data_IF_491047759367
#
_entry.id   IF_491047759367
#
_cell.length_a   1.000
_cell.length_b   1.000
_cell.length_c   1.000
_cell.angle_alpha   90.00
_cell.angle_beta   90.00
_cell.angle_gamma   90.00
#
_symmetry.space_group_name_H-M   'P 1'
#
loop_
_entity.id
_entity.type
_entity.pdbx_description
1 polymer ?
#
# COMPACT_ATOMS: atom_id res chain seq x y z
N UNK A 1 -2.53 4.43 -2.91
CA UNK A 1 -1.86 3.57 -3.66
C UNK A 1 -2.39 2.46 -3.71
N UNK A 2 -3.00 1.45 -4.48
CA UNK A 2 -3.90 0.57 -4.30
C UNK A 2 -2.41 -0.52 -3.85
N UNK A 3 -1.85 -0.90 -4.67
CA UNK A 3 -0.64 -2.08 -4.36
C UNK A 3 -0.31 -1.61 -2.81
N UNK A 4 0.53 -0.26 -2.92
CA UNK A 4 1.22 -0.14 -1.59
C UNK A 4 0.38 -0.41 -0.60
N UNK A 5 -0.78 -0.20 -0.18
CA UNK A 5 -1.81 -0.64 0.83
C UNK A 5 -2.13 -2.00 1.27
N UNK A 6 -2.44 -2.49 -0.48
CA UNK A 6 -2.46 -4.07 -0.23
C UNK A 6 -1.09 -5.05 0.21
N UNK A 7 -0.29 -4.13 0.29
CA UNK A 7 0.87 -4.96 1.04
C UNK A 7 1.51 -4.51 2.30
N UNK A 8 0.33 -3.78 3.28
CA UNK A 8 0.86 -3.63 4.38
C UNK A 8 -0.18 -4.99 4.92
N UNK A 9 0.28 -5.78 6.19
CA UNK A 9 -0.34 -6.57 6.94
C UNK A 9 -1.73 -5.64 7.93
N UNK A 10 -2.86 -6.71 7.98
CA UNK A 10 -4.06 -6.38 7.78
C UNK A 10 -4.88 -5.62 7.04
N UNK A 11 -3.89 -5.41 5.12
CA UNK A 11 -5.16 -5.11 4.75
C UNK A 11 -5.52 -5.83 3.39
N UNK A 12 -6.74 -6.20 3.20
CA UNK A 12 -7.43 -7.41 2.27
C UNK A 12 -6.23 -7.00 0.73
N UNK A 13 -5.86 -8.45 0.26
CA UNK A 13 -5.02 -8.59 -0.94
C UNK A 13 -5.38 -9.35 -2.29
N UNK A 14 -6.59 -8.79 -2.68
CA UNK A 14 -6.38 -7.41 -3.32
C UNK A 14 -7.49 -6.57 -2.43
N UNK A 15 -6.81 -5.46 -2.43
CA UNK A 15 -7.52 -4.30 -1.19
C UNK A 15 -9.44 -4.37 -1.78
N UNK A 16 -9.91 -4.10 -1.09
CA UNK A 16 -11.60 -4.02 -0.96
C UNK A 16 -11.55 -2.76 -0.42
N UNK A 17 -12.31 -1.51 -0.96
CA UNK A 17 -13.24 -0.53 -0.18
C UNK A 17 -14.42 -0.93 0.60
N UNK A 18 -14.25 -0.41 2.23
CA UNK A 18 -15.53 -0.38 2.89
C UNK A 18 -16.37 0.29 2.12
N UNK A 19 -17.51 -0.03 2.44
CA UNK A 19 -19.00 0.56 1.63
C UNK A 19 -19.23 1.80 2.59
N UNK A 20 -20.64 2.38 1.92
CA UNK A 20 -20.98 3.46 3.52
C UNK A 20 -21.67 2.74 4.70
N UNK A 21 -22.74 1.61 4.56
CA UNK A 21 -23.18 0.85 5.07
C UNK A 21 -21.83 0.60 5.98
N UNK A 22 -21.00 -0.34 6.07
CA UNK A 22 -20.18 -0.80 6.83
C UNK A 22 -18.73 0.41 7.57
N UNK A 23 -19.15 1.76 6.93
CA UNK A 23 -18.46 2.75 7.49
C UNK A 23 -19.67 3.12 8.60
N UNK A 24 -20.61 3.36 8.95
CA UNK A 24 -21.97 3.45 9.81
C UNK A 24 -21.86 2.85 10.68
N UNK A 25 -22.04 1.62 10.28
CA UNK A 25 -21.64 0.07 11.27
C UNK A 25 -20.64 0.44 12.42
N UNK A 26 -19.42 0.32 11.41
CA UNK A 26 -18.40 0.39 12.68
C UNK A 26 -18.10 1.72 13.32
N UNK A 27 -18.08 2.52 12.87
CA UNK A 27 -17.74 4.24 13.44
C UNK A 27 -18.80 5.05 13.76
N UNK A 28 -20.10 4.95 13.29
CA UNK A 28 -21.05 5.94 13.43
C UNK A 28 -21.40 7.13 12.59
N UNK A 29 -20.48 7.05 11.22
CA UNK A 29 -20.50 8.10 10.74
C UNK A 29 -20.08 7.84 9.04
N UNK A 30 -20.60 8.97 8.06
CA UNK A 30 -20.16 8.71 7.03
C UNK A 30 -19.02 8.78 6.91
N UNK A 31 -18.24 9.15 5.01
CA UNK A 31 -16.93 8.93 4.86
C UNK A 31 -16.57 10.25 4.70
N UNK A 32 -17.44 11.32 4.78
CA UNK A 32 -16.83 12.82 4.71
C UNK A 32 -16.61 13.37 6.39
N UNK A 33 -16.82 12.68 7.19
CA UNK A 33 -16.46 13.10 8.34
C UNK A 33 -15.41 12.14 9.58
N UNK A 34 -14.87 11.16 8.82
CA UNK A 34 -14.21 10.00 9.10
C UNK A 34 -12.78 10.62 10.10
N UNK A 35 -12.34 10.21 11.21
CA UNK A 35 -10.73 10.58 11.77
C UNK A 35 -10.25 9.68 12.31
N UNK A 36 -8.68 9.80 12.42
CA UNK A 36 -8.04 8.88 13.35
C UNK A 36 -8.31 8.80 15.00
N UNK A 37 -9.35 10.11 15.86
CA UNK A 37 -9.44 10.52 17.29
C UNK A 37 -10.52 9.48 17.22
N UNK A 38 -10.61 8.78 18.59
CA UNK A 38 -11.69 8.02 18.79
C UNK A 38 -11.51 6.65 17.84
N UNK A 39 -10.79 6.22 16.53
CA UNK A 39 -11.33 5.63 15.54
C UNK A 39 -11.17 4.08 16.83
N UNK A 40 -12.04 3.10 16.53
CA UNK A 40 -11.98 1.89 17.28
C UNK A 40 -11.44 0.74 16.50
N UNK A 41 -10.67 1.31 15.25
CA UNK A 41 -10.12 0.49 14.40
C UNK A 41 -8.65 0.48 13.71
N UNK A 42 -8.01 -0.05 13.56
CA UNK A 42 -6.06 -0.21 12.85
C UNK A 42 -5.86 0.87 12.24
N UNK A 43 -4.66 1.91 12.43
CA UNK A 43 -4.75 3.04 11.87
C UNK A 43 -3.80 2.88 11.13
N UNK A 44 -3.23 3.06 9.59
CA UNK A 44 -1.74 3.12 9.27
C UNK A 44 -1.66 4.43 8.43
N UNK A 45 -0.87 5.08 8.77
CA UNK A 45 -0.56 6.76 8.25
C UNK A 45 0.09 6.56 7.05
N UNK A 46 0.20 7.92 6.34
CA UNK A 46 1.22 7.39 5.41
C UNK A 46 2.70 8.59 5.92
N UNK A 47 3.97 7.81 5.60
CA UNK A 47 4.97 8.81 6.35
C UNK A 47 5.08 10.46 6.20
N UNK A 48 4.35 11.29 5.43
CA UNK A 48 4.07 12.56 4.95
C UNK A 48 2.95 12.91 5.94
N UNK A 49 2.08 12.02 6.32
CA UNK A 49 0.99 12.66 7.03
C UNK A 49 1.51 12.04 8.84
N UNK A 50 2.70 11.89 9.00
CA UNK A 50 2.97 11.50 10.45
C UNK A 50 4.08 13.05 10.75
N UNK A 51 4.31 13.89 9.50
CA UNK A 51 5.25 14.86 10.18
C UNK A 51 4.17 16.27 10.09
N UNK A 52 3.42 15.68 9.89
CA UNK A 52 1.82 16.73 10.01
C UNK A 52 1.72 17.55 11.54
N UNK A 53 1.52 18.61 11.57
CA UNK A 53 1.00 19.69 12.94
C UNK A 53 0.00 20.23 12.72
N UNK A 54 -1.07 20.61 13.42
CA UNK A 54 -1.93 21.49 13.85
C UNK A 54 -3.03 21.15 12.23
N UNK A 55 -3.15 20.12 12.42
CA UNK A 55 -4.07 19.57 10.81
C UNK A 55 -5.75 19.46 11.65
N UNK A 56 -6.56 19.47 10.15
CA UNK A 56 -7.57 18.91 10.40
C UNK A 56 -7.98 17.52 10.24
N UNK A 57 -9.13 17.01 10.97
CA UNK A 57 -9.73 15.66 10.51
C UNK A 57 -11.07 15.68 10.57
N UNK A 58 -12.15 14.79 10.42
CA UNK A 58 -13.01 14.25 10.76
C UNK A 58 -13.66 14.12 11.93
N UNK A 59 -14.59 13.99 12.62
CA UNK A 59 -14.82 13.88 14.21
C UNK A 59 -15.01 12.76 14.35
N UNK A 60 -15.56 11.57 13.34
CA UNK A 60 -16.65 10.68 13.78
C UNK A 60 -17.43 11.07 14.23
N UNK A 61 -17.90 11.99 13.86
CA UNK A 61 -19.37 12.53 13.95
C UNK A 61 -19.94 13.11 12.58
N UNK A 62 -21.11 12.76 12.31
CA UNK A 62 -21.30 13.73 10.75
C UNK A 62 -21.60 14.94 10.74
N UNK A 63 -21.21 15.66 9.49
CA UNK A 63 -20.68 16.79 9.49
C UNK A 63 -19.72 17.78 10.75
N UNK A 64 -19.10 17.57 11.54
CA UNK A 64 -18.07 17.79 12.40
C UNK A 64 -17.12 17.46 12.13
N UNK A 65 -15.87 17.93 12.33
CA UNK A 65 -14.37 18.37 12.25
C UNK A 65 -13.87 18.43 13.27
N UNK A 66 -12.15 18.26 13.72
CA UNK A 66 -11.60 19.18 14.20
C UNK A 66 -10.37 19.52 13.61
N UNK A 67 -9.84 20.71 14.30
CA UNK A 67 -8.71 21.02 13.93
C UNK A 67 -7.85 21.79 14.91
N UNK A 68 -6.40 22.05 14.20
CA UNK A 68 -5.20 21.95 15.18
C UNK A 68 -4.86 21.00 15.81
N UNK A 69 -5.26 19.74 15.20
CA UNK A 69 -5.05 18.53 15.97
C UNK A 69 -3.31 18.04 15.46
N UNK A 70 -3.05 17.78 16.63
CA UNK A 70 -1.40 16.90 17.04
C UNK A 70 -1.23 15.68 16.79
N UNK A 71 -0.56 15.28 16.61
CA UNK A 71 0.45 13.96 16.89
C UNK A 71 0.62 13.83 18.54
N UNK A 72 1.32 12.93 19.42
CA UNK A 72 1.51 12.67 20.63
C UNK A 72 0.59 13.70 21.39
N UNK A 73 0.15 14.92 21.32
CA UNK A 73 -0.83 15.51 22.26
C UNK A 73 -2.40 15.23 22.11
N UNK A 74 -3.27 15.16 21.12
CA UNK A 74 -4.17 14.70 21.04
C UNK A 74 -4.27 13.33 20.51
N UNK A 75 -3.00 12.45 20.17
CA UNK A 75 -3.66 11.05 19.73
C UNK A 75 -2.25 10.29 19.54
N UNK A 76 -1.84 9.43 19.65
CA UNK A 76 -0.41 8.47 19.36
C UNK A 76 -0.59 8.32 18.10
N UNK A 77 1.29 8.30 17.34
CA UNK A 77 1.16 7.97 16.26
C UNK A 77 1.33 7.01 15.88
N UNK A 78 0.09 6.06 14.89
CA UNK A 78 -0.13 4.99 14.57
C UNK A 78 1.44 4.40 13.62
N UNK A 79 0.83 3.14 13.18
CA UNK A 79 1.37 2.80 12.11
C UNK A 79 2.27 3.41 10.80
N UNK A 80 2.94 3.68 10.75
CA UNK A 80 3.33 4.46 9.39
C UNK A 80 4.45 3.49 8.66
N UNK A 81 3.17 3.49 7.13
CA UNK A 81 4.33 3.11 6.23
C UNK A 81 4.24 4.36 4.89
N UNK A 82 4.78 3.71 3.39
CA UNK A 82 4.39 4.11 2.17
C UNK A 82 3.22 4.11 1.68
N UNK A 83 1.90 4.26 1.63
CA UNK A 83 0.66 4.76 0.89
C UNK A 83 0.50 5.54 0.02
N UNK A 84 0.92 6.47 0.09
CA UNK A 84 0.64 7.34 -1.29
C UNK A 84 1.37 7.10 -2.86
N UNK A 85 0.76 7.98 -3.87
CA UNK A 85 1.59 7.97 -5.14
C UNK A 85 2.14 9.03 -4.96
N UNK A 86 3.54 9.04 -5.35
CA UNK A 86 4.94 10.13 -5.62
C UNK A 86 3.77 10.99 -6.42
N UNK A 87 4.32 12.50 -6.34
CA UNK A 87 3.96 13.30 -7.17
C UNK A 87 5.06 14.11 -8.09
N UNK A 88 5.12 14.48 -8.80
CA UNK A 88 6.08 15.52 -9.40
C UNK A 88 6.64 16.50 -8.74
N UNK A 89 8.08 16.51 -8.63
CA UNK A 89 8.63 17.14 -7.50
C UNK A 89 9.16 16.32 -6.38
N UNK A 90 8.53 14.96 -6.10
CA UNK A 90 8.61 14.53 -4.78
C UNK A 90 10.29 14.29 -4.60
N UNK A 91 11.25 14.20 -3.46
CA UNK A 91 12.65 13.82 -3.96
C UNK A 91 12.58 12.25 -4.25
N UNK A 92 13.57 11.87 -4.44
CA UNK A 92 13.98 11.08 -5.20
C UNK A 92 14.47 9.50 -3.96
N UNK A 93 13.78 8.73 -3.85
CA UNK A 93 14.03 7.82 -2.56
C UNK A 93 16.06 7.13 -2.47
N UNK A 94 16.26 7.56 -3.44
CA UNK A 94 18.01 7.26 -3.47
C UNK A 94 18.53 8.30 -3.31
N UNK A 95 17.35 9.71 -2.88
CA UNK A 95 18.59 11.18 -1.92
C UNK A 95 19.42 11.86 -3.31
N UNK A 96 18.97 11.30 -4.24
CA UNK A 96 19.75 11.97 -5.30
C UNK A 96 18.66 13.03 -6.58
N UNK A 97 17.98 14.56 -6.14
CA UNK A 97 17.26 15.42 -7.47
C UNK A 97 15.75 14.69 -6.79
N UNK A 98 14.88 15.02 -7.74
CA UNK A 98 13.89 14.81 -7.64
C UNK A 98 12.83 14.04 -8.87
N UNK A 99 12.25 13.40 -8.74
CA UNK A 99 10.99 12.81 -9.45
C UNK A 99 10.52 13.50 -10.24
N UNK A 100 10.23 13.00 -11.80
CA UNK A 100 9.56 13.18 -12.81
C UNK A 100 8.43 12.33 -13.30
N UNK A 101 7.23 12.30 -13.62
CA UNK A 101 6.32 11.20 -14.17
C UNK A 101 6.14 11.68 -15.67
N UNK A 102 6.33 10.20 -16.41
CA UNK A 102 6.46 10.42 -17.81
C UNK A 102 5.05 9.35 -17.75
N UNK A 103 4.74 9.17 -18.78
CA UNK A 103 3.48 8.25 -19.46
C UNK A 103 4.81 7.53 -20.47
N UNK A 104 4.09 6.01 -20.23
CA UNK A 104 5.43 4.90 -20.91
C UNK A 104 4.18 3.40 -21.29
N UNK A 105 3.84 2.82 -22.21
CA UNK A 105 3.68 1.69 -22.83
C UNK A 105 4.34 0.86 -22.53
N UNK A 106 4.15 -0.27 -21.30
CA UNK A 106 4.63 -1.37 -21.17
C UNK A 106 4.63 -2.44 -22.25
N UNK A 107 5.93 -2.63 -22.90
CA UNK A 107 5.77 -3.15 -23.82
C UNK A 107 6.33 -4.46 -23.55
N UNK A 108 6.93 -5.24 -22.60
CA UNK A 108 7.45 -5.92 -21.18
C UNK A 108 7.57 -5.78 -20.07
N UNK A 109 8.15 -7.54 -19.88
CA UNK A 109 7.88 -7.38 -17.75
C UNK A 109 8.76 -9.00 -17.69
N UNK A 110 9.55 -8.59 -16.53
CA UNK A 110 10.70 -9.65 -16.40
C UNK A 110 10.08 -9.65 -15.00
N UNK A 111 9.85 -10.89 -14.32
CA UNK A 111 9.80 -11.35 -12.80
C UNK A 111 10.46 -12.37 -12.13
N UNK A 112 11.12 -12.08 -11.34
CA UNK A 112 11.52 -13.10 -10.44
C UNK A 112 10.21 -13.52 -9.84
N UNK A 113 9.69 -15.02 -10.19
CA UNK A 113 8.61 -15.32 -9.25
C UNK A 113 8.72 -16.55 -7.89
N UNK A 114 10.04 -16.94 -7.89
CA UNK A 114 10.76 -17.39 -6.80
C UNK A 114 10.19 -18.87 -7.05
N UNK A 115 9.67 -19.81 -6.16
CA UNK A 115 9.35 -20.63 -6.09
C UNK A 115 7.65 -21.13 -6.01
N UNK A 116 6.93 -20.18 -6.17
CA UNK A 116 5.53 -20.12 -6.10
C UNK A 116 4.85 -21.08 -6.96
N UNK A 117 5.06 -21.27 -8.22
CA UNK A 117 4.68 -22.47 -9.01
C UNK A 117 5.44 -23.59 -8.89
N UNK A 118 7.02 -23.89 -8.64
CA UNK A 118 7.75 -24.89 -8.31
C UNK A 118 7.13 -25.86 -7.13
N UNK A 119 6.50 -25.22 -6.44
CA UNK A 119 6.30 -25.54 -4.70
C UNK A 119 4.72 -26.14 -5.25
N UNK A 120 4.09 -25.23 -5.96
CA UNK A 120 2.71 -25.74 -5.97
C UNK A 120 2.38 -27.05 -6.77
N UNK A 121 3.35 -27.09 -7.87
CA UNK A 121 3.34 -28.13 -8.92
C UNK A 121 4.47 -29.76 -8.55
N UNK A 122 4.87 -29.13 -7.31
CA UNK A 122 5.63 -29.92 -7.02
C UNK A 122 7.02 -30.09 -7.91
N UNK A 123 7.76 -29.72 -8.22
CA UNK A 123 8.84 -29.15 -9.53
C UNK A 123 10.04 -29.47 -8.60
N UNK A 124 10.97 -30.20 -8.62
CA UNK A 124 11.80 -30.52 -7.80
C UNK A 124 13.21 -31.51 -8.41
N UNK A 125 14.78 -30.48 -8.50
CA UNK A 125 15.37 -31.66 -8.44
C UNK A 125 16.39 -32.12 -7.77
N UNK A 126 17.16 -32.92 -7.65
CA UNK A 126 18.40 -33.18 -6.64
C UNK A 126 19.34 -32.31 -6.36
N UNK A 127 19.82 -31.75 -5.05
CA UNK A 127 20.78 -30.52 -5.26
C UNK A 127 21.90 -30.86 -4.68
N UNK A 128 22.99 -30.41 -4.84
CA UNK A 128 24.61 -30.83 -5.00
C UNK A 128 24.93 -31.89 -3.43
N UNK A 129 23.86 -31.93 -2.57
CA UNK A 129 23.71 -33.15 -1.32
C UNK A 129 22.73 -34.15 -1.79
N UNK A 130 22.43 -34.49 -2.80
CA UNK A 130 21.33 -35.43 -2.92
C UNK A 130 20.08 -35.25 -2.70
N UNK A 131 20.06 -34.07 -2.15
CA UNK A 131 18.23 -33.83 -1.15
C UNK A 131 17.62 -33.28 -2.49
N UNK A 132 16.07 -33.37 -2.43
CA UNK A 132 15.58 -32.70 -3.35
C UNK A 132 15.24 -30.91 -3.02
N UNK A 133 15.14 -30.24 -3.78
CA UNK A 133 15.51 -28.81 -4.21
C UNK A 133 14.71 -28.04 -5.08
N UNK A 134 13.37 -27.70 -4.31
CA UNK A 134 12.01 -26.93 -5.03
C UNK A 134 12.91 -25.78 -6.39
N UNK A 135 12.78 -25.74 -7.67
CA UNK A 135 13.11 -24.78 -8.17
C UNK A 135 12.82 -23.14 -8.05
N UNK A 136 13.95 -22.40 -8.23
CA UNK A 136 13.36 -21.14 -8.52
C UNK A 136 13.66 -20.69 -9.85
N UNK A 137 12.03 -19.83 -10.06
CA UNK A 137 11.65 -19.42 -11.16
C UNK A 137 11.97 -17.99 -11.74
N UNK A 138 11.89 -17.70 -13.37
CA UNK A 138 12.24 -16.66 -13.49
C UNK A 138 10.76 -16.75 -14.86
N UNK A 139 10.18 -15.54 -15.31
CA UNK A 139 9.14 -15.05 -16.43
C UNK A 139 9.63 -14.11 -16.64
N UNK A 140 10.22 -14.12 -18.22
CA UNK A 140 10.12 -12.84 -19.15
C UNK A 140 9.33 -12.90 -20.41
N UNK A 141 8.54 -11.46 -20.68
CA UNK A 141 7.45 -11.84 -21.82
C UNK A 141 7.56 -10.39 -22.59
N UNK A 142 7.40 -10.35 -23.54
CA UNK A 142 7.27 -9.12 -24.81
C UNK A 142 6.26 -9.34 -25.32
N UNK A 143 5.35 -8.27 -25.24
CA UNK A 143 4.24 -7.89 -26.18
C UNK A 143 4.28 -8.01 -27.62
N UNK A 144 4.75 -8.60 -28.13
CA UNK A 144 4.90 -8.69 -29.79
C UNK A 144 3.74 -7.80 -30.79
N UNK A 145 2.69 -8.15 -30.65
CA UNK A 145 1.54 -7.40 -31.07
C UNK A 145 1.88 -5.61 -30.12
N UNK A 146 2.45 -5.30 -29.27
CA UNK A 146 1.70 -4.11 -29.01
C UNK A 146 3.03 -3.42 -29.29
N UNK A 147 4.28 -4.10 -29.94
CA UNK A 147 5.30 -3.39 -30.11
C UNK A 147 5.50 -2.16 -31.64
N UNK A 148 4.76 -2.99 -32.41
CA UNK A 148 3.95 -3.19 -33.97
C UNK A 148 3.32 -1.79 -33.66
#
# INVERSE_FOLDING_TARGET
NEIKAANQPGVASPLVMATEADLRDAIGAGAGSLGPLNLPLPIIIDRSVELMSDFAIGANVDDKHYFGVNWERDLPVPTVADLRNVVAGDPSPDGKGTLEIKRGIEVGHIFQLGNKYSKAMKCEVLGENGKPVTLEMGCYGIGVSRVV
#
